data_IF_196523691848
#
_entry.id   IF_196523691848
#
_cell.length_a   1.000
_cell.length_b   1.000
_cell.length_c   1.000
_cell.angle_alpha   90.00
_cell.angle_beta   90.00
_cell.angle_gamma   90.00
#
_symmetry.space_group_name_H-M   'P 1'
#
loop_
_entity.id
_entity.type
_entity.pdbx_description
1 polymer ?
#
# COMPACT_ATOMS: atom_id res chain seq x y z
N UNK A 1 -28.86 9.50 1.73
CA UNK A 1 -27.38 9.32 0.50
C UNK A 1 -27.52 7.85 0.14
N UNK A 2 -27.56 7.44 -1.36
CA UNK A 2 -27.38 6.40 -1.50
C UNK A 2 -26.30 5.96 -2.31
N UNK A 3 -25.36 6.49 -3.18
CA UNK A 3 -24.81 6.41 -4.07
C UNK A 3 -23.13 6.66 -3.33
N UNK A 4 -22.54 5.85 -3.78
CA UNK A 4 -21.13 6.15 -2.87
C UNK A 4 -20.03 5.84 -4.37
N UNK A 5 -18.99 6.65 -4.64
CA UNK A 5 -18.64 7.14 -5.82
C UNK A 5 -17.12 6.21 -5.15
N UNK A 6 -16.96 5.51 -6.06
CA UNK A 6 -15.42 3.95 -6.16
C UNK A 6 -14.59 4.48 -7.13
N UNK A 7 -14.66 5.19 -8.05
CA UNK A 7 -14.16 5.46 -9.73
C UNK A 7 -13.07 6.08 -9.43
N UNK A 8 -11.96 6.40 -10.47
CA UNK A 8 -10.80 6.86 -10.22
C UNK A 8 -10.85 8.28 -10.39
N UNK A 9 -10.26 9.04 -9.19
CA UNK A 9 -10.07 10.49 -9.25
C UNK A 9 -9.70 11.06 -10.90
N UNK A 10 -10.52 11.25 -11.64
CA UNK A 10 -10.30 12.49 -13.29
C UNK A 10 -11.61 12.83 -13.28
N UNK A 11 -11.75 13.38 -13.96
CA UNK A 11 -12.90 14.11 -14.66
C UNK A 11 -13.62 13.06 -15.10
N UNK A 12 -13.19 12.21 -16.21
CA UNK A 12 -14.09 11.21 -16.77
C UNK A 12 -15.16 10.31 -16.11
N UNK A 13 -13.99 9.75 -14.84
CA UNK A 13 -14.82 8.85 -14.34
C UNK A 13 -15.76 9.54 -13.29
N UNK A 14 -15.25 10.85 -12.85
CA UNK A 14 -16.54 11.89 -12.35
C UNK A 14 -17.73 11.93 -13.10
N UNK A 15 -17.64 12.12 -14.42
CA UNK A 15 -18.44 12.74 -15.53
C UNK A 15 -19.48 11.67 -15.75
N UNK A 16 -18.60 10.32 -15.42
CA UNK A 16 -19.72 9.19 -15.42
C UNK A 16 -20.74 8.91 -15.04
N UNK A 17 -19.80 8.77 -13.57
CA UNK A 17 -20.63 8.70 -11.95
C UNK A 17 -22.02 9.40 -11.82
N UNK A 18 -21.58 11.03 -12.44
CA UNK A 18 -22.81 12.06 -12.72
C UNK A 18 -23.74 11.49 -13.88
N UNK A 19 -24.03 10.78 -14.82
CA UNK A 19 -24.46 10.53 -15.70
C UNK A 19 -25.59 9.37 -15.58
N UNK A 20 -24.68 8.59 -14.46
CA UNK A 20 -25.20 7.14 -14.02
C UNK A 20 -24.71 6.95 -12.90
N UNK A 21 -24.89 7.71 -11.40
CA UNK A 21 -24.56 7.38 -10.40
C UNK A 21 -24.81 5.48 -9.68
N UNK A 22 -25.95 5.03 -10.37
CA UNK A 22 -26.47 3.29 -10.26
C UNK A 22 -25.71 2.46 -10.63
N UNK A 23 -24.42 2.80 -11.99
CA UNK A 23 -23.67 1.37 -12.53
C UNK A 23 -22.95 1.19 -11.36
N UNK A 24 -22.84 -0.03 -12.00
CA UNK A 24 -21.67 -1.10 -11.56
C UNK A 24 -20.40 -0.72 -10.78
N UNK A 25 -20.01 -1.29 -9.64
CA UNK A 25 -18.65 -0.01 -9.18
C UNK A 25 -17.23 -0.97 -10.20
N UNK A 26 -16.70 -0.24 -10.75
CA UNK A 26 -15.58 -0.63 -11.73
C UNK A 26 -14.45 -1.42 -10.93
N UNK A 27 -14.55 -2.40 -11.25
CA UNK A 27 -13.42 -3.17 -9.93
C UNK A 27 -12.31 -3.12 -10.02
N UNK A 28 -11.71 -2.53 -9.07
CA UNK A 28 -9.89 -1.73 -9.25
C UNK A 28 -9.41 -3.34 -9.17
N UNK A 29 -8.12 -3.66 -10.32
CA UNK A 29 -7.05 -4.42 -10.80
C UNK A 29 -6.70 -4.70 -8.76
N UNK A 30 -6.81 -5.59 -8.11
CA UNK A 30 -6.06 -6.35 -6.72
C UNK A 30 -4.97 -6.23 -7.31
N UNK A 31 -4.12 -5.37 -7.09
CA UNK A 31 -2.43 -4.89 -6.98
C UNK A 31 -2.11 -6.17 -5.94
N UNK A 32 -0.62 -6.76 -6.57
CA UNK A 32 -0.24 -7.80 -5.74
C UNK A 32 0.02 -7.45 -4.59
N UNK A 33 0.43 -7.85 -3.46
CA UNK A 33 0.81 -8.19 -2.05
C UNK A 33 2.41 -8.12 -2.34
N UNK A 34 3.30 -7.27 -1.73
CA UNK A 34 4.54 -6.77 -1.54
C UNK A 34 4.97 -7.71 -0.46
N UNK A 35 4.19 -8.52 -0.02
CA UNK A 35 5.21 -9.62 1.37
C UNK A 35 5.15 -11.43 0.19
N UNK A 36 4.33 -10.93 -0.82
CA UNK A 36 5.10 -12.62 -1.45
C UNK A 36 6.30 -12.50 -2.23
N UNK A 37 7.05 -11.18 -1.98
CA UNK A 37 7.98 -10.90 -2.82
C UNK A 37 9.83 -11.36 -1.44
N UNK A 38 10.30 -12.02 -2.00
CA UNK A 38 11.37 -12.43 -0.82
C UNK A 38 12.14 -11.64 -1.19
N UNK A 39 12.26 -10.75 0.36
CA UNK A 39 13.50 -10.14 1.08
C UNK A 39 13.62 -9.50 2.38
N UNK A 40 14.51 -8.42 3.05
CA UNK A 40 14.48 -8.61 3.96
C UNK A 40 13.76 -7.48 4.83
N UNK A 41 12.92 -7.46 4.06
CA UNK A 41 11.74 -6.17 4.87
C UNK A 41 10.83 -7.30 5.78
N UNK A 42 10.38 -6.99 6.54
CA UNK A 42 9.20 -7.91 7.51
C UNK A 42 8.05 -6.76 7.39
N UNK A 43 7.13 -7.54 6.78
CA UNK A 43 5.54 -7.23 6.63
C UNK A 43 4.99 -7.04 7.62
N UNK A 44 4.15 -5.57 7.99
CA UNK A 44 3.40 -5.86 9.68
C UNK A 44 2.09 -5.34 9.04
N UNK A 45 1.22 -6.20 9.45
CA UNK A 45 0.32 -6.05 9.77
C UNK A 45 -0.98 -5.49 11.20
N UNK A 46 -2.10 -5.61 11.06
CA UNK A 46 -2.67 -4.91 12.48
C UNK A 46 -2.47 -5.56 13.70
N UNK A 47 -2.27 -6.70 13.56
CA UNK A 47 -1.80 -8.17 14.43
C UNK A 47 -0.43 -7.39 15.18
N UNK A 48 0.61 -7.91 14.39
CA UNK A 48 1.57 -7.89 14.74
C UNK A 48 2.49 -6.54 14.92
N UNK A 49 1.79 -5.21 14.45
CA UNK A 49 2.52 -3.89 14.11
C UNK A 49 3.06 -3.56 16.01
N UNK A 50 2.32 -3.61 16.89
CA UNK A 50 2.16 -2.98 18.30
C UNK A 50 3.63 -4.26 18.71
N UNK A 51 3.28 -5.43 18.69
CA UNK A 51 4.15 -6.40 19.44
C UNK A 51 5.74 -6.02 18.46
N UNK A 52 6.13 -5.66 17.46
CA UNK A 52 7.05 -5.57 16.79
C UNK A 52 7.98 -4.35 17.00
N UNK A 53 7.07 -3.12 17.39
CA UNK A 53 7.61 -1.72 17.60
C UNK A 53 8.20 -2.10 19.51
N UNK A 54 7.26 -2.75 20.30
CA UNK A 54 7.80 -2.61 21.72
C UNK A 54 8.74 -3.73 21.58
N UNK A 55 9.54 -4.43 20.59
CA UNK A 55 10.65 -5.83 21.03
C UNK A 55 11.70 -5.20 20.14
N UNK A 56 11.68 -3.84 19.80
CA UNK A 56 13.03 -3.33 19.26
C UNK A 56 13.02 -1.42 19.43
N UNK A 57 14.70 -1.54 20.01
CA UNK A 57 14.92 0.16 20.47
C UNK A 57 14.63 1.27 19.46
N UNK A 58 14.73 0.46 18.13
CA UNK A 58 14.98 1.29 16.52
C UNK A 58 13.90 1.06 15.94
N UNK A 59 13.11 1.22 15.12
CA UNK A 59 12.46 0.66 13.92
C UNK A 59 12.29 1.74 13.09
N UNK A 60 12.47 1.69 11.54
CA UNK A 60 12.15 2.40 10.29
C UNK A 60 10.75 1.54 10.02
N UNK A 61 9.85 2.28 9.56
CA UNK A 61 8.55 1.74 8.92
C UNK A 61 8.44 2.46 7.74
N UNK A 62 7.75 2.08 6.83
CA UNK A 62 7.14 2.40 5.69
C UNK A 62 5.95 1.90 5.76
N UNK A 63 4.61 3.12 5.78
CA UNK A 63 3.36 2.56 5.66
C UNK A 63 3.23 2.91 3.88
N UNK A 64 2.53 1.60 3.50
CA UNK A 64 2.16 2.10 2.04
C UNK A 64 1.00 1.74 1.34
N UNK A 65 0.69 2.00 0.17
CA UNK A 65 -0.45 0.68 -0.44
C UNK A 65 -0.05 0.63 -1.59
N UNK A 66 0.16 -0.81 -2.21
CA UNK A 66 0.26 -1.23 -2.95
C UNK A 66 0.24 -0.31 -4.73
N UNK A 67 -1.43 0.02 -4.61
CA UNK A 67 -1.24 1.44 -5.84
C UNK A 67 -0.37 2.52 -5.53
N UNK A 68 0.11 2.94 -5.05
CA UNK A 68 0.53 4.35 -4.37
C UNK A 68 2.29 4.38 -5.61
N UNK A 69 1.93 4.66 -6.84
CA UNK A 69 3.14 5.12 -7.43
C UNK A 69 4.17 5.68 -6.76
N UNK A 70 4.24 6.62 -5.53
CA UNK A 70 5.21 7.36 -4.83
C UNK A 70 5.98 6.12 -4.15
N UNK A 71 5.26 4.97 -3.60
CA UNK A 71 5.39 3.66 -3.08
C UNK A 71 6.51 2.48 -3.92
N UNK A 72 5.99 2.52 -4.99
CA UNK A 72 6.18 1.96 -6.10
C UNK A 72 7.81 1.90 -6.12
N UNK A 73 7.67 3.41 -6.39
CA UNK A 73 9.28 4.00 -6.76
C UNK A 73 10.18 3.65 -5.41
N UNK A 74 9.56 4.19 -4.17
CA UNK A 74 10.28 3.89 -3.07
C UNK A 74 11.09 2.60 -2.72
N UNK A 75 10.29 1.61 -2.57
CA UNK A 75 10.19 0.13 -2.52
C UNK A 75 11.64 -0.27 -2.57
N UNK A 76 12.31 -0.51 -3.83
CA UNK A 76 13.92 -0.83 -4.11
C UNK A 76 14.48 -0.45 -3.08
N UNK A 77 14.55 1.15 -3.11
CA UNK A 77 15.72 1.55 -2.10
C UNK A 77 15.39 1.04 -0.42
N UNK A 78 13.91 1.09 -0.44
CA UNK A 78 13.63 0.67 1.21
C UNK A 78 13.94 -1.01 1.51
N UNK A 79 14.47 -1.92 0.21
CA UNK A 79 14.97 -3.29 0.45
C UNK A 79 16.40 -3.06 0.24
N UNK A 80 17.23 -2.50 -0.33
CA UNK A 80 18.36 -2.10 0.07
C UNK A 80 18.57 -1.46 1.11
N UNK A 81 17.71 -0.69 1.52
CA UNK A 81 18.40 0.20 2.93
C UNK A 81 18.24 -1.18 3.78
N UNK A 82 17.16 -2.21 4.28
CA UNK A 82 17.10 -3.11 4.86
C UNK A 82 17.75 -4.13 5.22
N UNK A 83 18.18 -4.21 3.82
CA UNK A 83 19.76 -5.55 3.25
C UNK A 83 20.71 -4.76 4.60
N UNK A 84 20.71 -3.72 4.07
CA UNK A 84 22.21 -2.64 4.58
C UNK A 84 21.98 -3.11 6.02
N UNK A 85 20.70 -2.68 6.84
CA UNK A 85 20.70 -3.00 8.11
C UNK A 85 20.90 -4.21 8.40
N UNK A 86 20.83 -5.17 7.98
CA UNK A 86 20.99 -6.82 8.21
C UNK A 86 22.82 -6.83 8.49
N UNK A 87 23.38 -6.94 7.11
CA UNK A 87 24.58 -6.71 6.73
C UNK A 87 25.53 -5.94 8.07
N UNK A 88 25.41 -4.87 8.67
CA UNK A 88 25.51 -3.88 10.20
C UNK A 88 25.77 -4.20 11.05
N UNK A 89 24.67 -5.30 11.64
CA UNK A 89 24.29 -5.70 12.45
C UNK A 89 25.28 -7.82 12.80
#
# INVERSE_FOLDING_TARGET
MKQQYEGENNKDAIAAFLKNPDAPPVEKPKEADWSDEPSEVVHLNVDTFDTTIEKHSSVLIMFYAPWCGHCKKMKPAYVAAAQRLKDLK
#
